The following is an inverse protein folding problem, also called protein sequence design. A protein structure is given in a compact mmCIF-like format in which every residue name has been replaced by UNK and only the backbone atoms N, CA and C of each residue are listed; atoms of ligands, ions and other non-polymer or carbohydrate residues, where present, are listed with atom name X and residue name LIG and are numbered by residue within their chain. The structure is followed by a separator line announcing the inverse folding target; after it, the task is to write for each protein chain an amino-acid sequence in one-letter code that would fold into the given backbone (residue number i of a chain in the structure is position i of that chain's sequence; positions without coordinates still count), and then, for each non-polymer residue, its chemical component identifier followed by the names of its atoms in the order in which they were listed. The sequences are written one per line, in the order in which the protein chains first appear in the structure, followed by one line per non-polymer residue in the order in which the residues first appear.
data_IF_245236954270
#
_entry.id   IF_245236954270
#
_cell.length_a   1.000
_cell.length_b   1.000
_cell.length_c   1.000
_cell.angle_alpha   90.00
_cell.angle_beta   90.00
_cell.angle_gamma   90.00
#
_symmetry.space_group_name_H-M   'P 1'
#
loop_
_entity.id
_entity.type
_entity.pdbx_description
1 polymer ?
#
# COMPACT_ATOMS: atom_id res chain seq x y z
N UNK A 1 -8.98 -3.08 14.44
CA UNK A 1 -8.39 -1.22 14.35
C UNK A 1 -8.86 -0.94 15.67
N UNK A 2 -7.92 0.06 15.74
CA UNK A 2 -7.47 0.43 16.98
C UNK A 2 -7.06 2.09 16.76
N UNK A 3 -7.00 2.69 18.36
CA UNK A 3 -6.19 4.02 17.90
C UNK A 3 -4.23 3.82 17.43
N UNK A 4 -3.97 4.08 16.35
CA UNK A 4 -2.40 4.33 16.60
C UNK A 4 -1.60 5.20 18.25
N UNK A 5 -2.32 5.77 18.34
CA UNK A 5 -2.25 6.39 19.54
C UNK A 5 -1.27 5.57 20.43
N UNK A 6 -2.16 4.61 20.91
CA UNK A 6 -1.74 3.66 22.03
C UNK A 6 -0.89 2.54 21.45
N UNK A 7 -0.37 2.01 20.49
CA UNK A 7 0.42 1.22 19.88
C UNK A 7 2.03 1.25 19.78
N UNK A 8 2.51 0.97 20.69
CA UNK A 8 3.99 1.54 21.41
C UNK A 8 5.21 0.98 20.29
N UNK A 9 4.65 -0.25 19.34
CA UNK A 9 5.37 -0.41 18.32
C UNK A 9 5.44 0.56 16.69
N UNK A 10 4.60 1.87 17.08
CA UNK A 10 4.74 2.74 15.93
C UNK A 10 5.36 4.10 16.49
N UNK A 11 6.02 4.36 15.11
CA UNK A 11 6.91 5.72 15.32
C UNK A 11 6.22 7.01 15.84
N UNK A 12 4.95 7.40 15.58
CA UNK A 12 3.92 8.11 15.84
C UNK A 12 3.01 7.10 17.23
N UNK A 13 3.07 6.66 18.12
CA UNK A 13 2.74 6.35 19.44
C UNK A 13 2.71 7.54 19.87
N UNK A 14 1.72 7.75 20.64
CA UNK A 14 1.55 9.32 21.40
C UNK A 14 1.38 10.63 20.79
N UNK A 15 2.30 10.78 19.69
CA UNK A 15 1.92 12.30 19.10
C UNK A 15 0.24 12.47 17.79
N UNK A 16 -0.24 11.43 17.61
CA UNK A 16 -0.96 11.25 16.36
C UNK A 16 -2.03 10.16 16.94
N UNK A 17 -3.55 10.27 16.77
CA UNK A 17 -4.57 9.86 16.68
C UNK A 17 -4.78 8.95 15.24
N UNK A 18 -5.00 8.25 15.14
CA UNK A 18 -5.29 7.88 13.82
C UNK A 18 -5.76 5.99 13.50
N UNK A 19 -7.17 5.82 13.48
CA UNK A 19 -7.52 4.65 12.66
C UNK A 19 -6.38 3.90 12.13
N UNK A 20 -6.25 2.39 12.95
CA UNK A 20 -4.68 1.58 12.58
C UNK A 20 -5.39 0.18 13.03
N UNK A 21 -4.83 -0.74 11.79
CA UNK A 21 -5.45 -2.09 11.49
C UNK A 21 -3.63 -3.05 11.69
N UNK A 22 -4.37 -4.01 11.99
CA UNK A 22 -3.08 -4.67 12.58
C UNK A 22 -3.30 -6.36 12.50
N UNK A 23 -2.84 -7.37 12.80
CA UNK A 23 -3.14 -8.71 12.73
C UNK A 23 -3.07 -9.19 14.16
N UNK A 24 -3.81 -9.96 14.97
CA UNK A 24 -3.38 -10.58 16.04
C UNK A 24 -3.42 -11.93 16.25
N UNK A 25 -2.48 -12.94 16.41
CA UNK A 25 -2.86 -14.19 16.54
C UNK A 25 -2.38 -14.90 18.23
N UNK A 26 -2.27 -16.03 18.66
CA UNK A 26 -2.32 -16.30 19.79
C UNK A 26 -0.71 -16.49 19.75
N UNK A 27 0.23 -16.76 20.52
CA UNK A 27 1.38 -16.37 21.78
C UNK A 27 1.34 -17.49 22.67
N UNK A 28 2.41 -18.46 22.96
CA UNK A 28 2.68 -18.94 24.25
C UNK A 28 2.33 -18.13 25.25
N UNK A 29 2.96 -16.70 25.42
CA UNK A 29 3.39 -15.74 26.47
C UNK A 29 2.10 -14.24 26.26
N UNK A 30 0.83 -14.82 25.51
CA UNK A 30 0.08 -14.18 24.93
C UNK A 30 -0.69 -13.84 23.92
N UNK A 31 -0.28 -12.68 23.51
CA UNK A 31 -0.72 -12.08 21.68
C UNK A 31 0.53 -12.05 21.40
N UNK A 32 0.32 -12.52 19.58
CA UNK A 32 1.29 -11.57 18.77
C UNK A 32 0.98 -11.06 18.20
N UNK A 33 1.24 -9.43 18.20
CA UNK A 33 0.87 -8.30 17.20
C UNK A 33 1.33 -8.14 15.76
N UNK A 34 1.15 -8.41 14.40
CA UNK A 34 1.73 -7.89 13.95
C UNK A 34 1.23 -7.15 12.79
N UNK A 35 1.86 -5.84 12.47
CA UNK A 35 1.57 -5.06 11.75
C UNK A 35 2.40 -5.12 10.53
N UNK A 36 1.37 -5.02 9.03
CA UNK A 36 2.30 -5.26 7.63
C UNK A 36 2.56 -3.89 7.38
N UNK A 37 2.11 -3.07 7.88
CA UNK A 37 2.69 -1.47 7.41
C UNK A 37 4.11 -1.10 6.72
N UNK A 38 4.13 -0.43 5.86
CA UNK A 38 5.36 -0.02 5.12
C UNK A 38 5.34 1.52 4.67
N UNK A 39 5.33 2.68 5.86
CA UNK A 39 5.31 4.19 5.58
C UNK A 39 6.11 4.97 6.27
N UNK A 40 6.38 5.63 4.96
CA UNK A 40 7.64 7.01 5.75
C UNK A 40 6.36 7.99 6.27
N UNK A 41 6.43 8.97 7.31
CA UNK A 41 5.92 9.44 8.54
C UNK A 41 6.79 10.54 8.83
N UNK A 42 6.05 11.62 9.45
CA UNK A 42 7.00 12.79 10.02
C UNK A 42 7.93 12.53 11.43
N UNK A 43 7.28 11.47 11.90
CA UNK A 43 8.03 10.75 13.25
C UNK A 43 8.76 9.58 13.34
N UNK A 44 9.24 9.25 12.04
CA UNK A 44 10.29 8.34 11.35
C UNK A 44 9.33 7.43 10.83
N UNK A 45 10.12 5.70 10.51
CA UNK A 45 9.50 4.95 9.62
C UNK A 45 8.73 4.47 10.36
N UNK A 46 7.55 4.03 10.24
CA UNK A 46 7.02 2.94 10.47
C UNK A 46 7.35 1.42 9.60
N UNK A 47 8.09 0.39 10.24
CA UNK A 47 8.33 -0.74 9.49
C UNK A 47 7.46 -2.17 9.99
N UNK A 48 7.39 -3.07 8.52
CA UNK A 48 6.45 -4.45 9.28
C UNK A 48 7.10 -4.90 10.20
N UNK A 49 6.66 -5.70 11.15
CA UNK A 49 7.07 -5.97 12.47
C UNK A 49 6.41 -7.08 12.91
N UNK A 50 6.70 -8.06 14.22
CA UNK A 50 5.99 -9.03 15.05
C UNK A 50 6.49 -8.40 16.22
N UNK A 51 5.23 -8.12 17.27
CA UNK A 51 5.58 -8.22 18.52
C UNK A 51 4.50 -9.10 19.17
N UNK A 52 5.08 -9.86 20.41
CA UNK A 52 4.34 -10.31 21.83
C UNK A 52 4.77 -9.32 22.65
N UNK A 53 3.09 -9.21 22.90
CA UNK A 53 2.40 -8.55 23.99
C UNK A 53 1.52 -9.53 25.09
N UNK A 54 1.28 -9.35 26.41
CA UNK A 54 0.63 -9.53 26.88
C UNK A 54 -0.96 -9.71 26.85
N UNK A 55 -2.20 -10.06 26.62
CA UNK A 55 -3.70 -9.51 26.22
C UNK A 55 -4.00 -8.89 27.12
N UNK A 56 -4.15 -8.28 28.07
CA UNK A 56 -4.40 -7.00 28.60
C UNK A 56 -3.64 -6.01 28.47
N UNK A 57 -2.39 -6.15 27.87
CA UNK A 57 -1.69 -5.07 27.15
C UNK A 57 -1.70 -4.01 25.69
N UNK A 58 -2.72 -5.28 25.09
CA UNK A 58 -3.23 -4.93 23.34
C UNK A 58 -3.97 -3.66 23.59
N UNK A 59 -3.95 -3.06 22.07
CA UNK A 59 -4.70 -1.76 22.84
C UNK A 59 -5.63 -1.44 22.36
N UNK A 60 -6.98 -0.99 23.09
CA UNK A 60 -8.40 -1.17 22.89
C UNK A 60 -8.73 -1.49 21.82
N UNK A 61 -9.57 -1.86 20.58
CA UNK A 61 -10.17 -2.30 19.47
C UNK A 61 -11.24 -1.39 19.09
N UNK A 62 -11.62 -0.24 18.60
CA UNK A 62 -13.19 0.05 18.21
C UNK A 62 -13.66 -0.80 16.70
N UNK A 63 -12.83 -2.02 16.16
CA UNK A 63 -13.12 -3.03 15.58
C UNK A 63 -12.61 -4.23 16.09
N UNK A 64 -12.92 -5.71 15.89
CA UNK A 64 -12.20 -6.66 15.98
C UNK A 64 -13.12 -7.60 15.37
N UNK A 65 -12.47 -8.10 14.32
CA UNK A 65 -13.23 -9.51 13.47
C UNK A 65 -12.03 -10.31 13.42
N UNK A 66 -12.73 -12.07 13.48
CA UNK A 66 -11.66 -12.75 13.22
C UNK A 66 -12.36 -13.66 12.25
N UNK A 67 -10.24 -13.95 11.32
CA UNK A 67 -10.19 -14.65 10.42
C UNK A 67 -10.50 -15.65 10.21
N UNK A 68 -10.73 -16.61 9.64
CA UNK A 68 -11.24 -18.20 9.96
C UNK A 68 -10.26 -18.39 8.52
N UNK A 69 -10.01 -19.53 8.29
CA UNK A 69 -9.75 -20.36 7.29
C UNK A 69 -11.17 -21.09 7.08
N UNK A 70 -11.81 -20.98 5.51
CA UNK A 70 -12.35 -21.43 4.77
C UNK A 70 -11.74 -22.60 4.29
N UNK A 71 -12.04 -24.10 4.57
CA UNK A 71 -11.31 -25.31 4.01
C UNK A 71 -11.68 -25.72 2.47
N UNK A 72 -12.61 -24.88 1.99
CA UNK A 72 -13.24 -24.99 0.86
C UNK A 72 -12.68 -23.97 -0.32
N UNK A 73 -12.20 -22.88 0.18
CA UNK A 73 -11.87 -21.59 -0.06
C UNK A 73 -10.65 -22.22 -0.80
N UNK A 74 -10.58 -21.81 -2.22
CA UNK A 74 -9.23 -21.68 -2.68
C UNK A 74 -9.40 -19.96 -3.64
N UNK A 75 -8.36 -19.44 -3.21
CA UNK A 75 -7.66 -17.92 -3.59
C UNK A 75 -7.67 -18.62 -5.18
N UNK A 76 -8.38 -17.08 -5.94
CA UNK A 76 -7.89 -17.47 -7.37
C UNK A 76 -6.69 -16.97 -7.60
N UNK A 77 -6.01 -17.61 -8.06
CA UNK A 77 -4.89 -17.54 -8.81
C UNK A 77 -4.61 -15.81 -8.79
N UNK A 78 -3.43 -14.64 -8.60
CA UNK A 78 -3.50 -13.57 -8.89
C UNK A 78 -2.80 -13.32 -10.58
N UNK A 79 -3.55 -13.08 -10.97
CA UNK A 79 -3.25 -12.96 -12.75
C UNK A 79 -1.91 -11.41 -13.06
N UNK A 80 -1.62 -11.55 -13.38
CA UNK A 80 -0.60 -10.56 -13.16
C UNK A 80 -0.54 -9.43 -14.65
N UNK A 81 -1.59 -8.50 -14.97
CA UNK A 81 -1.63 -7.87 -16.07
C UNK A 81 -0.51 -6.71 -16.40
N UNK A 82 -0.26 -7.60 -17.87
CA UNK A 82 0.99 -6.78 -18.15
C UNK A 82 0.47 -6.00 -19.18
N UNK A 83 -0.46 -5.03 -19.18
CA UNK A 83 -1.09 -4.19 -19.83
C UNK A 83 -0.60 -2.54 -20.37
N UNK A 84 -0.40 -1.63 -21.52
CA UNK A 84 0.11 -0.89 -21.20
C UNK A 84 -0.74 0.39 -20.62
N UNK A 85 -0.21 1.44 -19.30
CA UNK A 85 -0.48 2.06 -18.85
C UNK A 85 -1.16 3.11 -20.00
N UNK A 86 -0.63 3.69 -20.71
CA UNK A 86 -0.90 4.84 -21.64
C UNK A 86 -2.33 4.97 -21.77
N UNK A 87 -3.60 3.98 -21.92
CA UNK A 87 -4.84 4.38 -22.34
C UNK A 87 -5.33 4.71 -20.79
N UNK A 88 -5.07 4.51 -20.06
CA UNK A 88 -5.21 4.60 -18.20
C UNK A 88 -4.88 6.52 -18.06
N UNK A 89 -3.70 6.93 -18.32
CA UNK A 89 -3.11 8.10 -18.28
C UNK A 89 -3.85 8.91 -19.27
N UNK A 90 -4.17 8.73 -19.85
CA UNK A 90 -5.05 9.19 -21.11
C UNK A 90 -6.19 10.05 -20.77
N UNK A 91 -6.85 8.88 -19.93
CA UNK A 91 -8.58 9.25 -19.28
C UNK A 91 -8.41 10.33 -18.35
N UNK A 92 -7.32 10.22 -17.80
CA UNK A 92 -7.05 11.64 -16.19
C UNK A 92 -6.10 12.98 -16.91
N UNK A 93 -5.99 12.47 -18.15
CA UNK A 93 -4.93 13.88 -18.84
C UNK A 93 -6.39 14.65 -19.42
N UNK A 94 -7.49 14.08 -19.75
CA UNK A 94 -8.52 14.66 -20.31
C UNK A 94 -9.54 15.13 -19.50
N UNK A 95 -9.16 15.23 -17.99
CA UNK A 95 -10.05 15.51 -16.87
C UNK A 95 -9.84 17.19 -16.77
N UNK A 96 -11.09 18.17 -16.63
CA UNK A 96 -11.01 19.21 -16.49
C UNK A 96 -10.67 19.74 -15.59
N UNK A 97 -10.95 18.75 -13.88
CA UNK A 97 -9.99 19.73 -13.07
C UNK A 97 -8.35 18.52 -13.00
N UNK A 98 -7.61 19.49 -13.44
CA UNK A 98 -6.24 19.09 -13.32
C UNK A 98 -5.83 18.43 -11.56
N UNK A 99 -6.02 18.92 -11.05
CA UNK A 99 -5.41 18.69 -9.28
C UNK A 99 -6.32 17.60 -9.21
N UNK A 100 -7.70 17.39 -8.58
CA UNK A 100 -8.52 15.83 -8.50
C UNK A 100 -7.94 15.13 -9.34
N UNK A 101 -7.94 14.98 -10.70
CA UNK A 101 -6.79 14.06 -11.60
C UNK A 101 -5.58 13.34 -11.02
N UNK A 102 -4.87 14.55 -10.71
CA UNK A 102 -3.61 14.06 -10.87
C UNK A 102 -3.36 13.33 -9.05
N UNK A 103 -4.16 13.83 -7.90
CA UNK A 103 -4.68 13.28 -7.06
C UNK A 103 -5.07 11.63 -6.47
N UNK A 104 -6.12 11.77 -6.98
CA UNK A 104 -6.96 10.23 -7.27
C UNK A 104 -5.53 9.49 -8.61
N UNK A 105 -5.38 9.48 -9.68
CA UNK A 105 -4.16 9.06 -10.67
C UNK A 105 -2.78 8.37 -9.38
N UNK A 106 -2.20 9.21 -8.63
CA UNK A 106 -1.61 8.98 -7.61
C UNK A 106 -2.05 7.97 -6.69
N UNK A 107 -3.10 8.03 -6.38
CA UNK A 107 -3.35 6.76 -5.31
C UNK A 107 -3.54 5.47 -6.21
N UNK A 108 -3.94 5.87 -7.35
CA UNK A 108 -4.50 4.44 -8.11
C UNK A 108 -3.45 3.65 -8.42
N UNK A 109 -2.20 5.15 -9.32
CA UNK A 109 -1.26 4.24 -9.99
C UNK A 109 -0.30 3.60 -8.59
N UNK A 110 -0.19 4.08 -7.14
CA UNK A 110 0.48 3.47 -6.40
C UNK A 110 -0.31 2.18 -5.98
N UNK A 111 -1.44 1.99 -5.36
CA UNK A 111 -2.36 0.44 -5.47
C UNK A 111 -2.23 -0.40 -6.67
N UNK A 112 -2.17 0.03 -8.10
CA UNK A 112 -1.95 -0.46 -9.54
C UNK A 112 -0.91 -1.25 -9.18
N UNK A 113 0.82 -0.54 -9.10
CA UNK A 113 2.26 -0.96 -9.03
C UNK A 113 2.37 -1.88 -8.12
N UNK A 114 1.77 -1.57 -6.54
CA UNK A 114 1.62 -2.70 -5.73
C UNK A 114 1.56 -3.66 -6.44
N UNK A 115 0.09 -3.74 -6.35
CA UNK A 115 -0.67 -5.22 -6.94
C UNK A 115 0.12 -6.24 -7.99
N UNK A 116 0.87 -5.47 -8.96
CA UNK A 116 1.64 -6.04 -9.79
C UNK A 116 2.91 -6.62 -9.01
N UNK A 117 3.46 -5.77 -8.25
CA UNK A 117 4.36 -6.48 -7.75
C UNK A 117 4.03 -7.87 -7.24
N UNK A 118 3.47 -7.52 -6.14
CA UNK A 118 3.01 -8.44 -5.42
C UNK A 118 2.51 -10.15 -5.66
N UNK A 119 1.83 -9.12 -7.29
CA UNK A 119 1.51 -10.68 -7.95
C UNK A 119 2.35 -11.40 -8.88
N UNK A 120 3.33 -10.82 -9.43
CA UNK A 120 4.90 -10.95 -9.96
C UNK A 120 5.22 -11.84 -8.74
N UNK A 121 5.82 -11.56 -7.44
CA UNK A 121 6.50 -12.49 -6.34
C UNK A 121 5.92 -13.32 -5.69
N UNK A 122 4.47 -13.68 -5.90
CA UNK A 122 4.19 -14.57 -5.56
C UNK A 122 3.74 -15.66 -7.01
N UNK A 123 3.56 -15.08 -8.24
CA UNK A 123 3.65 -16.23 -9.51
C UNK A 123 5.31 -16.97 -9.24
N UNK A 124 6.54 -15.84 -8.95
CA UNK A 124 7.56 -16.42 -8.77
C UNK A 124 8.10 -17.38 -7.65
N UNK A 125 7.20 -17.28 -6.80
CA UNK A 125 7.47 -17.89 -5.59
C UNK A 125 6.68 -19.52 -5.98
N UNK A 126 5.97 -19.50 -6.37
CA UNK A 126 4.95 -20.55 -7.52
C UNK A 126 6.70 -21.64 -8.07
N UNK A 127 7.54 -20.98 -8.52
CA UNK A 127 8.27 -21.94 -9.27
C UNK A 127 8.25 -20.69 -11.16
N UNK A 128 7.60 -20.19 -11.29
CA UNK A 128 7.24 -19.84 -12.81
C UNK A 128 8.41 -18.64 -12.78
N UNK A 129 8.50 -18.45 -14.33
CA UNK A 129 9.70 -17.91 -15.03
C UNK A 129 8.54 -16.34 -15.62
N UNK A 130 8.97 -15.26 -15.25
CA UNK A 130 7.83 -14.27 -15.27
C UNK A 130 8.81 -13.04 -16.29
N UNK A 131 8.62 -12.87 -17.66
CA UNK A 131 9.42 -11.73 -18.44
C UNK A 131 8.47 -10.25 -17.72
N UNK A 132 8.52 -9.98 -16.58
CA UNK A 132 7.66 -8.57 -16.06
C UNK A 132 8.74 -7.78 -15.36
N UNK A 133 9.90 -8.01 -15.55
CA UNK A 133 10.34 -6.59 -15.04
C UNK A 133 10.78 -5.56 -15.17
N UNK A 134 11.04 -5.52 -17.15
CA UNK A 134 11.14 -3.72 -17.46
C UNK A 134 9.58 -3.32 -17.53
N UNK A 135 7.92 -4.16 -17.19
CA UNK A 135 6.46 -3.62 -17.13
C UNK A 135 6.53 -3.22 -15.55
N UNK A 136 7.25 -3.83 -14.82
CA UNK A 136 7.17 -3.52 -13.16
C UNK A 136 8.27 -1.99 -13.04
N UNK A 137 9.19 -2.63 -14.00
CA UNK A 137 10.06 -0.71 -14.05
C UNK A 137 9.20 0.39 -14.68
N UNK A 138 8.41 0.62 -15.29
CA UNK A 138 7.91 1.30 -16.07
C UNK A 138 6.44 1.64 -15.23
N UNK A 139 5.45 0.98 -14.46
CA UNK A 139 4.89 1.32 -13.46
C UNK A 139 5.37 2.13 -12.16
N UNK A 140 6.61 1.47 -11.98
CA UNK A 140 7.81 2.16 -10.79
C UNK A 140 7.61 3.46 -11.48
N UNK A 141 8.00 3.81 -12.58
CA UNK A 141 8.13 5.03 -13.21
C UNK A 141 7.05 6.01 -13.08
N UNK A 142 6.15 5.76 -13.45
CA UNK A 142 4.70 6.07 -13.78
C UNK A 142 4.19 6.53 -12.32
N UNK A 143 4.80 5.74 -11.38
CA UNK A 143 3.97 6.13 -9.85
C UNK A 143 5.26 7.52 -9.07
N UNK A 144 6.10 7.07 -9.34
CA UNK A 144 6.84 8.49 -9.32
C UNK A 144 6.76 9.88 -9.97
N UNK A 145 6.48 9.92 -11.43
CA UNK A 145 5.88 10.82 -12.41
C UNK A 145 5.10 11.29 -11.54
N UNK A 146 3.84 10.34 -11.40
CA UNK A 146 2.49 10.83 -11.06
C UNK A 146 2.41 11.59 -9.63
N UNK A 147 3.20 11.07 -8.31
CA UNK A 147 2.94 11.69 -7.43
C UNK A 147 4.24 13.04 -7.53
N UNK A 148 5.22 13.48 -7.98
CA UNK A 148 5.94 14.24 -8.58
C UNK A 148 4.85 15.35 -9.14
N UNK A 149 4.18 15.39 -9.85
CA UNK A 149 3.35 16.33 -10.72
C UNK A 149 1.92 16.55 -9.41
N UNK A 150 1.41 15.97 -8.82
CA UNK A 150 0.33 16.12 -7.57
C UNK A 150 0.82 17.42 -6.86
N UNK A 151 2.57 17.03 -6.79
CA UNK A 151 3.10 17.84 -5.31
C UNK A 151 3.14 18.77 -6.32
N UNK A 152 3.46 19.11 -7.46
CA UNK A 152 3.97 20.43 -8.21
C UNK A 152 2.66 21.21 -8.24
N UNK A 153 1.49 20.35 -9.15
CA UNK A 153 0.38 20.86 -8.76
C UNK A 153 -0.36 21.87 -7.75
N UNK A 154 -0.16 21.04 -6.43
CA UNK A 154 -0.78 21.33 -5.42
C UNK A 154 0.29 22.23 -4.86
N UNK A 155 1.42 22.77 -5.16
CA UNK A 155 2.15 24.16 -5.04
C UNK A 155 2.13 25.18 -6.41
N UNK A 156 0.99 24.77 -7.00
CA UNK A 156 0.48 25.85 -7.91
C UNK A 156 2.05 26.44 -9.69
N UNK A 157 2.77 25.15 -9.47
CA UNK A 157 4.18 24.82 -10.26
C UNK A 157 3.55 24.05 -11.55
N UNK A 158 4.39 24.21 -12.50
CA UNK A 158 3.87 23.57 -13.68
C UNK A 158 4.30 22.19 -13.50
N UNK A 159 3.17 21.61 -14.28
CA UNK A 159 3.25 20.03 -13.81
C UNK A 159 4.39 19.55 -15.76
N UNK A 160 4.58 18.27 -15.31
CA UNK A 160 5.52 17.27 -16.73
C UNK A 160 4.02 17.01 -18.13
N UNK A 161 4.33 17.73 -18.83
CA UNK A 161 3.53 17.51 -20.61
C UNK A 161 3.27 15.90 -20.75
N UNK A 162 4.49 15.68 -20.14
CA UNK A 162 3.82 13.62 -20.04
C UNK A 162 4.09 13.17 -18.98
N UNK A 163 3.29 12.37 -18.52
CA UNK A 163 3.08 11.78 -17.45
C UNK A 163 3.86 10.55 -17.76
N UNK A 164 3.76 9.54 -18.93
CA UNK A 164 4.44 8.25 -18.85
C UNK A 164 6.13 8.63 -19.22
N UNK A 165 6.77 7.71 -18.68
CA UNK A 165 8.24 7.57 -18.69
C UNK A 165 8.33 7.12 -20.34
N UNK A 166 9.39 7.70 -20.41
CA UNK A 166 10.25 7.07 -21.39
C UNK A 166 10.73 5.90 -21.49
#
# INVERSE_FOLDING_TARGET
MADSYDMPWLPYAGPARMEHSFLVGAHRDGAEAQDAYDNETAWGPARPGRWTYPWERLPAASFACTLSSVPEYRAPRPELFLDDPAAYVETYTAHPDRLAALRRLTAETWLLTRARHLHAAYREHLGERLEAEEHLRRWDRLTATVFIAQRRAERGRPVPATLLPE
#
